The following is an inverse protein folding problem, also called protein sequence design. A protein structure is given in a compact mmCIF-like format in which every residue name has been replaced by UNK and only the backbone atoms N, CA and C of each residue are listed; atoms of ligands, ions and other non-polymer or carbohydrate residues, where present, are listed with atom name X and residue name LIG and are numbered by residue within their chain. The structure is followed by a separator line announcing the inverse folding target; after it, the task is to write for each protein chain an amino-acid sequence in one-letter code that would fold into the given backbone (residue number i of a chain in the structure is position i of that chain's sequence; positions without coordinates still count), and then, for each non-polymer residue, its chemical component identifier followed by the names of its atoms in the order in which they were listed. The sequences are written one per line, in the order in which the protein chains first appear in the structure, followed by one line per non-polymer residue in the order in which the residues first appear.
data_IF_284270114869
#
_entry.id   IF_284270114869
#
_cell.length_a   1.000
_cell.length_b   1.000
_cell.length_c   1.000
_cell.angle_alpha   90.00
_cell.angle_beta   90.00
_cell.angle_gamma   90.00
#
_symmetry.space_group_name_H-M   'P 1'
#
loop_
_entity.id
_entity.type
_entity.pdbx_description
1 polymer ?
#
# COMPACT_ATOMS: atom_id res chain seq x y z
N UNK A 1 13.96 -9.87 14.38
CA UNK A 1 13.44 -9.79 13.00
C UNK A 1 14.41 -10.89 12.14
N UNK A 2 14.21 -12.03 12.25
CA UNK A 2 14.89 -13.22 11.21
C UNK A 2 14.70 -12.84 10.34
N UNK A 3 15.88 -13.56 8.79
CA UNK A 3 15.75 -13.59 7.89
C UNK A 3 14.21 -13.91 7.19
N UNK A 4 13.80 -15.26 7.79
CA UNK A 4 12.74 -16.47 7.52
C UNK A 4 11.77 -15.56 7.63
N UNK A 5 11.50 -14.56 8.78
CA UNK A 5 10.38 -13.62 8.93
C UNK A 5 10.13 -12.52 7.85
N UNK A 6 11.14 -11.97 8.04
CA UNK A 6 11.40 -10.70 6.57
C UNK A 6 11.54 -11.33 5.24
N UNK A 7 11.69 -12.63 4.91
CA UNK A 7 11.51 -13.30 3.14
C UNK A 7 10.05 -13.42 3.25
N UNK A 8 9.66 -14.37 4.47
CA UNK A 8 7.97 -15.12 3.67
C UNK A 8 6.97 -14.05 4.61
N UNK A 9 6.55 -13.76 6.00
CA UNK A 9 6.14 -12.79 6.33
C UNK A 9 5.89 -11.45 6.13
N UNK A 10 7.14 -10.73 6.01
CA UNK A 10 6.79 -9.00 5.97
C UNK A 10 6.57 -8.79 4.72
N UNK A 11 7.10 -9.73 3.72
CA UNK A 11 7.21 -9.12 2.26
C UNK A 11 5.97 -9.56 1.85
N UNK A 12 5.59 -10.63 2.46
CA UNK A 12 3.33 -10.71 2.31
C UNK A 12 2.98 -9.64 2.77
N UNK A 13 3.33 -9.11 4.03
CA UNK A 13 2.38 -8.56 4.62
C UNK A 13 2.44 -6.83 3.99
N UNK A 14 3.44 -6.36 3.18
CA UNK A 14 3.83 -5.60 2.57
C UNK A 14 3.08 -5.81 0.71
N UNK A 15 2.98 -6.75 0.76
CA UNK A 15 1.70 -7.03 -0.56
C UNK A 15 3.31 -7.73 -1.81
N UNK A 16 4.51 -7.92 -1.52
CA UNK A 16 5.72 -7.99 -2.43
C UNK A 16 6.27 -9.29 -2.36
N UNK A 17 5.28 -10.47 -1.69
CA UNK A 17 5.93 -12.09 -1.58
C UNK A 17 6.76 -12.74 -2.53
N UNK A 18 6.82 -11.73 -4.22
CA UNK A 18 7.62 -12.27 -4.93
C UNK A 18 8.75 -12.24 -5.47
N UNK A 19 9.14 -11.19 -3.91
CA UNK A 19 10.61 -11.16 -3.51
C UNK A 19 11.31 -11.81 -2.75
N UNK A 20 10.75 -12.65 -2.23
CA UNK A 20 10.89 -13.51 -1.06
C UNK A 20 12.31 -14.09 -1.46
N UNK A 21 12.31 -15.13 -2.47
CA UNK A 21 14.01 -15.82 -2.68
C UNK A 21 15.19 -14.78 -2.72
N UNK A 22 14.47 -13.60 -3.04
CA UNK A 22 15.81 -12.71 -3.11
C UNK A 22 16.26 -12.65 -1.63
N UNK A 23 15.28 -11.91 -0.60
CA UNK A 23 15.63 -11.58 0.55
C UNK A 23 16.30 -12.99 1.35
N UNK A 24 15.38 -13.73 1.23
CA UNK A 24 15.77 -14.84 1.65
C UNK A 24 17.59 -15.33 1.28
N UNK A 25 17.74 -15.52 0.19
CA UNK A 25 19.36 -15.96 -0.32
C UNK A 25 20.10 -15.07 -0.03
N UNK A 26 20.00 -14.02 0.22
CA UNK A 26 21.04 -12.78 0.74
C UNK A 26 20.89 -12.50 2.53
N UNK A 27 20.22 -13.48 2.95
CA UNK A 27 20.02 -13.16 4.51
C UNK A 27 19.51 -11.86 5.14
N UNK A 28 18.60 -11.40 4.39
CA UNK A 28 18.03 -10.40 5.09
C UNK A 28 17.23 -10.04 5.97
N UNK A 29 17.68 -9.99 7.55
CA UNK A 29 17.40 -9.96 8.76
C UNK A 29 16.68 -8.06 8.27
N UNK A 30 16.17 -8.04 9.81
CA UNK A 30 15.21 -6.95 10.52
C UNK A 30 16.58 -5.68 10.84
N UNK A 31 18.04 -5.95 10.51
CA UNK A 31 19.25 -5.38 10.93
C UNK A 31 19.49 -4.33 9.59
N UNK A 32 19.50 -5.13 8.46
CA UNK A 32 19.68 -5.14 7.10
C UNK A 32 18.72 -4.82 6.44
N UNK A 33 17.46 -5.01 6.89
CA UNK A 33 16.42 -4.20 6.27
C UNK A 33 16.18 -2.78 6.63
N UNK A 34 17.05 -2.63 7.94
CA UNK A 34 16.89 -0.91 8.28
C UNK A 34 17.64 0.02 7.13
N UNK A 35 18.81 -0.73 6.76
CA UNK A 35 20.02 0.00 6.15
C UNK A 35 19.20 -0.12 4.31
N UNK A 36 18.41 -0.97 4.15
CA UNK A 36 18.11 -0.95 2.39
C UNK A 36 17.86 0.79 1.97
N UNK A 37 18.67 1.15 0.86
CA UNK A 37 18.82 2.10 -0.05
C UNK A 37 17.67 1.47 -1.20
N UNK A 38 17.55 2.71 -2.42
CA UNK A 38 16.68 2.43 -3.46
C UNK A 38 17.85 1.77 -4.23
N UNK A 39 19.03 1.94 -4.01
CA UNK A 39 20.36 1.40 -4.92
C UNK A 39 20.13 -0.27 -4.48
N UNK A 40 20.07 -0.45 -3.37
CA UNK A 40 20.38 -1.91 -2.74
C UNK A 40 19.35 -2.73 -3.16
N UNK A 41 17.85 -2.22 -3.36
CA UNK A 41 16.80 -2.99 -3.61
C UNK A 41 16.79 -2.84 -4.82
N UNK A 42 17.51 -2.37 -6.19
CA UNK A 42 17.49 -2.74 -7.48
C UNK A 42 19.11 -3.20 -7.44
N UNK A 43 19.88 -3.09 -7.36
CA UNK A 43 20.98 -3.79 -7.42
C UNK A 43 21.23 -5.52 -6.74
N UNK A 44 21.17 -5.86 -5.77
CA UNK A 44 21.08 -6.83 -4.66
C UNK A 44 19.59 -7.73 -4.92
N UNK A 45 18.41 -6.84 -4.93
CA UNK A 45 17.26 -7.83 -4.24
C UNK A 45 16.45 -7.57 -5.18
N UNK A 46 16.69 -7.32 -7.07
CA UNK A 46 16.33 -7.20 -7.94
C UNK A 46 14.56 -6.48 -7.98
N UNK A 47 14.69 -5.47 -6.77
CA UNK A 47 13.31 -4.89 -6.88
C UNK A 47 13.60 -3.33 -8.01
N UNK A 48 13.33 -3.99 -9.47
CA UNK A 48 13.73 -2.86 -10.45
C UNK A 48 12.46 -1.73 -10.57
N UNK A 49 10.92 -2.16 -9.73
CA UNK A 49 9.95 -1.18 -10.18
C UNK A 49 9.76 -0.07 -9.14
N UNK A 50 10.24 0.98 -9.46
CA UNK A 50 10.51 2.58 -8.30
C UNK A 50 9.29 2.42 -7.73
N UNK A 51 7.86 2.26 -8.14
CA UNK A 51 6.51 1.59 -7.01
C UNK A 51 6.90 0.76 -5.85
N UNK A 52 7.18 -0.58 -6.20
CA UNK A 52 7.81 -1.48 -5.06
C UNK A 52 9.02 -1.01 -4.28
N UNK A 53 10.15 -0.44 -4.65
CA UNK A 53 11.01 0.86 -3.66
C UNK A 53 10.59 1.34 -2.60
N UNK A 54 9.59 2.06 -3.57
CA UNK A 54 9.11 3.15 -2.53
C UNK A 54 8.47 2.48 -1.43
N UNK A 55 7.14 1.98 -1.75
CA UNK A 55 6.69 0.63 -1.14
C UNK A 55 7.35 0.24 0.06
N UNK A 56 8.53 -0.61 -0.25
CA UNK A 56 9.48 -1.24 0.96
C UNK A 56 9.96 -0.01 1.43
N UNK A 57 10.42 0.94 1.29
CA UNK A 57 11.07 1.60 1.98
C UNK A 57 9.86 2.49 3.02
N UNK A 58 8.45 2.49 2.58
CA UNK A 58 7.57 3.57 3.42
C UNK A 58 7.70 1.92 4.24
N UNK A 59 7.06 0.69 4.21
CA UNK A 59 7.28 -0.15 4.87
C UNK A 59 7.74 -0.60 5.67
N UNK A 60 9.50 -0.13 6.11
CA UNK A 60 10.75 -0.39 6.44
C UNK A 60 10.42 1.23 7.28
N UNK A 61 10.31 2.48 7.37
CA UNK A 61 9.59 3.61 8.09
C UNK A 61 8.61 3.34 8.87
N UNK A 62 7.79 2.62 8.45
CA UNK A 62 6.70 1.97 9.25
C UNK A 62 7.26 1.40 10.48
N UNK A 63 7.83 0.29 10.05
CA UNK A 63 8.69 -0.32 11.27
C UNK A 63 9.42 0.18 12.24
N UNK A 64 10.38 1.45 11.94
CA UNK A 64 11.08 2.27 12.84
C UNK A 64 9.73 2.97 13.34
N UNK A 65 9.00 3.37 13.14
CA UNK A 65 7.78 4.29 13.96
C UNK A 65 7.30 3.47 15.05
N UNK A 66 7.00 2.20 14.70
CA UNK A 66 6.69 1.19 15.75
C UNK A 66 7.43 0.47 16.76
N UNK A 67 8.95 0.86 16.44
CA UNK A 67 9.49 0.16 17.09
C UNK A 67 9.51 -1.51 17.11
N UNK A 68 9.13 -1.72 15.76
CA UNK A 68 9.13 -3.25 15.78
C UNK A 68 8.19 -3.98 16.08
N UNK A 69 7.58 -3.34 16.60
CA UNK A 69 5.99 -4.16 17.76
C UNK A 69 4.48 -3.57 16.81
N UNK A 70 4.37 -4.35 15.87
CA UNK A 70 3.36 -3.88 15.43
C UNK A 70 2.13 -5.18 15.43
N UNK A 71 2.36 -6.51 16.02
CA UNK A 71 1.60 -6.87 16.13
C UNK A 71 0.18 -6.33 17.10
N UNK A 72 0.23 -5.95 18.30
CA UNK A 72 -0.67 -5.21 18.91
C UNK A 72 -1.43 -4.32 18.09
N UNK A 73 -0.92 -3.78 17.41
CA UNK A 73 -2.00 -2.18 16.59
C UNK A 73 -2.75 -3.15 15.62
N UNK A 74 -1.74 -3.83 14.88
CA UNK A 74 -2.46 -4.48 13.73
C UNK A 74 -3.68 -6.08 14.01
N UNK A 75 -3.58 -6.43 15.73
CA UNK A 75 -4.46 -7.45 16.03
C UNK A 75 -5.75 -6.90 16.37
N UNK A 76 -5.80 -5.10 16.93
CA UNK A 76 -6.70 -4.41 17.12
C UNK A 76 -7.55 -3.79 15.56
N UNK A 77 -6.85 -3.99 14.69
CA UNK A 77 -7.79 -3.55 13.68
C UNK A 77 -8.36 -4.48 12.02
N UNK A 78 -7.99 -5.86 13.08
CA UNK A 78 -8.18 -6.82 11.87
C UNK A 78 -9.66 -7.08 11.45
N UNK A 79 -10.38 -6.74 12.45
CA UNK A 79 -11.94 -6.29 12.50
C UNK A 79 -12.45 -5.26 12.56
N UNK A 80 -11.60 -4.32 11.74
CA UNK A 80 -12.07 -2.73 12.23
C UNK A 80 -11.55 -1.47 11.15
N UNK A 81 -12.09 -1.20 10.73
CA UNK A 81 -11.90 -0.31 9.53
C UNK A 81 -11.28 0.91 10.61
N UNK A 82 -10.10 0.86 11.00
CA UNK A 82 -9.23 1.95 12.17
C UNK A 82 -7.40 2.07 11.61
N UNK A 83 -7.13 2.74 12.18
CA UNK A 83 -5.75 2.70 11.98
C UNK A 83 -5.39 2.36 10.58
N UNK A 84 -5.59 3.13 9.38
CA UNK A 84 -5.01 2.11 7.99
C UNK A 84 -3.36 2.13 7.68
N UNK A 85 -2.69 2.64 8.26
CA UNK A 85 -1.23 3.03 8.55
C UNK A 85 -0.57 1.29 8.63
N UNK A 86 -0.77 1.06 9.81
CA UNK A 86 -0.80 -0.32 10.02
C UNK A 86 -1.11 -1.55 9.08
N UNK A 87 -2.28 -1.35 8.10
CA UNK A 87 -3.22 -2.46 7.65
C UNK A 87 -1.93 -3.16 6.49
N UNK A 88 -1.91 -4.79 6.43
CA UNK A 88 -1.55 -5.16 5.48
C UNK A 88 -1.49 -5.36 4.46
N UNK A 89 -1.27 -5.87 3.29
CA UNK A 89 -1.85 -6.21 1.92
C UNK A 89 -3.47 -7.30 2.22
N UNK A 90 -2.87 -7.78 3.05
CA UNK A 90 -4.12 -9.24 3.35
C UNK A 90 -5.21 -8.41 3.87
N UNK A 91 -4.81 -7.45 4.78
CA UNK A 91 -6.22 -6.21 5.89
C UNK A 91 -6.55 -5.37 4.42
N UNK A 92 -6.16 -4.91 3.41
CA UNK A 92 -6.55 -4.73 2.49
C UNK A 92 -7.55 -5.11 1.61
N UNK A 93 -7.14 -6.14 0.98
CA UNK A 93 -7.54 -7.30 0.41
C UNK A 93 -8.99 -7.53 1.11
N UNK A 94 -9.46 -7.95 2.18
CA UNK A 94 -10.82 -8.28 2.80
C UNK A 94 -10.92 -6.67 3.07
N UNK A 95 -10.67 -5.53 2.98
CA UNK A 95 -11.70 -4.09 3.20
C UNK A 95 -12.54 -3.96 1.39
N UNK A 96 -11.11 -4.07 0.39
CA UNK A 96 -11.77 -4.42 -0.55
C UNK A 96 -13.13 -5.23 -1.12
N UNK A 97 -13.19 -6.53 -0.57
CA UNK A 97 -13.61 -7.44 -0.73
C UNK A 97 -15.32 -6.82 0.20
N UNK A 98 -15.13 -6.08 1.95
CA UNK A 98 -16.04 -5.38 2.38
C UNK A 98 -17.08 -4.19 1.42
N UNK A 99 -15.83 -3.67 0.28
CA UNK A 99 -16.77 -2.56 -0.19
C UNK A 99 -17.01 -3.02 -1.54
N UNK A 100 -17.49 -4.17 -1.73
CA UNK A 100 -17.93 -4.93 -2.94
C UNK A 100 -17.18 -5.39 -4.20
N UNK A 101 -16.06 -5.01 -4.36
CA UNK A 101 -14.84 -5.11 -5.30
C UNK A 101 -14.29 -6.33 -5.45
N UNK A 102 -14.59 -7.28 -4.99
CA UNK A 102 -13.97 -8.34 -4.22
C UNK A 102 -13.54 -9.23 -5.71
N UNK A 103 -14.03 -9.17 -7.19
CA UNK A 103 -13.23 -9.08 -8.35
C UNK A 103 -12.02 -8.74 -8.60
N UNK A 104 -12.14 -7.96 -7.85
CA UNK A 104 -10.71 -7.26 -8.27
C UNK A 104 -9.34 -7.40 -7.04
N UNK A 105 -10.12 -7.94 -5.91
CA UNK A 105 -9.22 -7.91 -4.58
C UNK A 105 -7.76 -9.09 -4.71
N UNK A 106 -7.77 -9.72 -5.19
CA UNK A 106 -6.61 -10.40 -4.97
C UNK A 106 -5.63 -9.71 -6.53
N UNK A 107 -5.81 -8.95 -6.70
CA UNK A 107 -4.86 -8.18 -8.12
C UNK A 107 -3.65 -7.17 -6.86
N UNK A 108 -4.09 -7.13 -5.73
CA UNK A 108 -3.32 -6.39 -4.44
C UNK A 108 -2.58 -6.96 -4.52
N UNK A 109 -2.20 -8.59 -4.35
CA UNK A 109 -1.51 -9.66 -4.84
C UNK A 109 -0.44 -9.07 -5.27
N UNK A 110 1.36 -8.71 -4.78
CA UNK A 110 2.30 -8.38 -6.03
C UNK A 110 2.26 -7.26 -5.90
N UNK A 111 1.39 -6.32 -5.81
CA UNK A 111 1.16 -4.88 -5.96
C UNK A 111 2.34 -3.85 -5.41
N UNK A 112 2.35 -3.83 -4.10
CA UNK A 112 3.31 -3.41 -2.77
C UNK A 112 2.10 -2.31 -2.34
N UNK A 113 0.81 -2.69 -2.44
CA UNK A 113 -0.10 -1.80 -1.42
C UNK A 113 -0.31 -2.46 -0.10
N UNK A 114 0.10 -1.70 0.66
CA UNK A 114 -0.37 -1.46 2.37
C UNK A 114 -0.71 -0.08 3.02
N UNK A 115 -0.39 -0.60 3.98
CA UNK A 115 -1.25 0.67 4.83
C UNK A 115 -0.14 1.79 4.74
N UNK A 116 1.22 1.60 5.03
CA UNK A 116 2.19 2.72 5.13
C UNK A 116 1.86 3.29 4.23
N UNK A 117 1.79 2.71 2.56
CA UNK A 117 2.21 3.44 1.38
C UNK A 117 0.66 4.44 1.29
N UNK A 118 -0.36 3.73 1.70
CA UNK A 118 -1.83 4.60 1.47
C UNK A 118 -1.60 5.86 2.78
N UNK A 119 -1.03 5.68 3.34
CA UNK A 119 -1.05 6.89 4.28
C UNK A 119 0.11 8.13 4.27
N UNK A 120 1.05 7.32 4.21
CA UNK A 120 2.17 7.82 4.42
C UNK A 120 2.85 8.54 2.81
N UNK A 121 2.86 7.88 1.80
CA UNK A 121 2.82 8.85 0.74
C UNK A 121 1.81 10.05 -0.16
N UNK A 122 2.16 11.18 -0.26
CA UNK A 122 1.51 11.96 0.07
C UNK A 122 1.10 11.92 -2.28
N UNK A 123 1.85 11.14 -2.51
CA UNK A 123 1.21 10.57 -3.99
C UNK A 123 0.31 9.77 -4.38
N UNK A 124 -0.02 9.04 -3.29
CA UNK A 124 -0.38 7.78 -3.48
C UNK A 124 -2.09 8.33 -3.63
N UNK A 125 -3.25 7.85 -4.61
CA UNK A 125 -4.36 8.05 -4.84
C UNK A 125 -5.49 7.23 -4.90
N UNK A 126 -6.70 7.59 -5.49
CA UNK A 126 -7.35 6.70 -5.66
C UNK A 126 -7.17 6.16 -7.12
N UNK A 127 -6.43 6.54 -7.83
CA UNK A 127 -6.12 6.07 -9.03
C UNK A 127 -4.53 5.44 -9.28
N UNK A 128 -4.30 5.84 -8.14
CA UNK A 128 -2.42 4.41 -7.75
C UNK A 128 -3.69 3.09 -7.42
N UNK A 129 -4.75 3.23 -6.48
CA UNK A 129 -5.26 2.30 -5.69
C UNK A 129 -6.11 1.36 -7.13
N UNK A 130 -6.67 1.95 -8.34
CA UNK A 130 -7.44 1.79 -9.39
C UNK A 130 -6.31 0.75 -10.07
N UNK A 131 -5.60 1.38 -10.00
CA UNK A 131 -4.20 0.45 -11.19
C UNK A 131 -3.59 -0.31 -11.03
N UNK A 132 -3.55 -0.54 -9.19
CA UNK A 132 -3.09 -1.88 -8.38
C UNK A 132 -4.38 -2.69 -8.25
N UNK A 133 -5.85 -2.30 -8.50
CA UNK A 133 -6.91 -3.74 -8.76
C UNK A 133 -7.08 -3.81 -10.08
N UNK A 134 -6.31 -3.16 -11.12
CA UNK A 134 -6.59 -3.39 -12.61
C UNK A 134 -7.72 -3.19 -13.18
N UNK A 135 -8.38 -1.87 -12.35
CA UNK A 135 -9.67 -1.73 -12.94
C UNK A 135 -9.39 -0.54 -13.95
N UNK A 136 -9.81 -0.81 -15.10
CA UNK A 136 -10.25 -0.06 -16.41
C UNK A 136 -10.38 1.85 -15.98
N UNK A 137 -9.58 2.79 -16.73
CA UNK A 137 -10.05 3.93 -16.40
C UNK A 137 -11.10 4.22 -17.39
N UNK A 138 -11.84 3.71 -17.92
CA UNK A 138 -12.73 4.21 -19.29
C UNK A 138 -14.34 3.85 -18.44
N UNK A 139 -14.51 3.65 -17.00
CA UNK A 139 -16.04 3.91 -16.63
C UNK A 139 -16.07 5.19 -16.23
N UNK A 140 -15.29 6.45 -16.82
CA UNK A 140 -15.83 7.23 -16.87
C UNK A 140 -17.21 7.62 -17.49
N UNK A 141 -18.25 7.54 -17.05
CA UNK A 141 -19.44 7.71 -17.49
C UNK A 141 -20.62 6.87 -16.12
N UNK A 142 -20.60 7.53 -15.37
CA UNK A 142 -20.95 7.02 -14.00
C UNK A 142 -21.07 8.53 -13.17
N UNK A 143 -21.68 9.69 -13.54
CA UNK A 143 -22.00 10.87 -12.88
C UNK A 143 -23.48 10.18 -12.54
N UNK A 144 -23.40 8.82 -11.34
CA UNK A 144 -24.83 8.69 -10.58
C UNK A 144 -24.63 8.27 -9.30
N UNK A 145 -24.48 8.87 -8.47
CA UNK A 145 -25.01 9.18 -7.04
C UNK A 145 -24.30 7.43 -6.43
N UNK A 146 -23.29 7.29 -6.58
CA UNK A 146 -22.75 6.21 -5.82
C UNK A 146 -22.00 6.82 -4.28
N UNK A 147 -22.91 6.84 -3.20
CA UNK A 147 -22.30 7.09 -2.24
C UNK A 147 -20.71 6.97 -1.98
N UNK A 148 -19.99 7.34 -1.47
CA UNK A 148 -18.49 7.48 -1.37
C UNK A 148 -18.20 5.86 -1.52
N UNK A 149 -17.99 5.08 -2.56
CA UNK A 149 -17.07 4.94 -2.46
C UNK A 149 -15.97 4.61 -1.26
N UNK A 150 -16.41 3.52 -0.48
CA UNK A 150 -15.23 3.62 0.81
C UNK A 150 -13.79 4.29 1.00
N UNK A 151 -13.71 5.40 0.95
CA UNK A 151 -12.48 6.71 1.15
C UNK A 151 -11.84 5.28 2.40
N UNK A 152 -10.48 5.06 2.83
CA UNK A 152 -9.74 4.68 3.54
C UNK A 152 -9.99 5.92 4.73
N UNK A 153 -10.31 5.84 5.80
CA UNK A 153 -9.99 7.20 6.46
C UNK A 153 -8.82 7.97 6.47
N UNK A 154 -8.26 7.85 5.47
CA UNK A 154 -7.29 9.03 4.94
C UNK A 154 -7.40 9.50 3.00
N UNK A 155 -8.06 8.78 2.57
CA UNK A 155 -8.28 9.21 1.15
C UNK A 155 -8.87 10.18 0.89
N UNK A 156 -8.63 11.56 1.01
CA UNK A 156 -9.16 13.00 0.95
C UNK A 156 -9.30 13.25 -0.43
N UNK A 157 -10.50 13.07 -0.94
CA UNK A 157 -10.41 13.77 -2.34
C UNK A 157 -9.91 15.46 -2.12
N UNK A 158 -8.87 15.41 -2.87
CA UNK A 158 -9.01 17.59 -3.11
C UNK A 158 -10.01 17.95 -4.49
N UNK A 159 -10.95 17.87 -3.97
CA UNK A 159 -11.63 18.79 -4.50
C UNK A 159 -10.99 20.20 -5.64
N UNK A 160 -10.85 20.10 -6.76
CA UNK A 160 -10.32 21.25 -7.45
C UNK A 160 -11.71 21.87 -7.49
N UNK A 161 -11.96 22.81 -6.96
CA UNK A 161 -13.32 24.00 -7.37
C UNK A 161 -12.67 24.46 -7.99
N UNK A 162 -13.19 24.77 -9.06
CA UNK A 162 -13.76 26.13 -10.26
C UNK A 162 -13.32 27.03 -9.81
N UNK A 163 -11.76 27.72 -10.58
CA UNK A 163 -12.13 29.17 -10.80
C UNK A 163 -12.42 29.22 -12.07
N UNK A 164 -13.78 29.65 -11.79
CA UNK A 164 -14.83 30.56 -13.29
C UNK A 164 -14.25 32.00 -12.83
N UNK A 165 -13.65 32.76 -14.18
CA UNK A 165 -14.07 34.28 -13.96
C UNK A 165 -14.62 34.86 -14.16
N UNK A 166 -14.93 36.02 -13.34
CA UNK A 166 -16.20 37.18 -14.26
C UNK A 166 -15.30 37.94 -15.17
N UNK A 167 -16.39 38.25 -16.50
CA UNK A 167 -16.15 38.89 -16.98
C UNK A 167 -16.52 40.69 -16.67
N UNK A 168 -15.83 41.39 -16.71
CA UNK A 168 -16.50 42.67 -16.48
C UNK A 168 -16.18 43.09 -17.93
N UNK A 169 -17.91 43.84 -18.24
CA UNK A 169 -18.14 44.72 -19.07
C UNK A 169 -17.56 46.19 -18.22
#
# INVERSE_FOLDING_TARGET
LDHHWVAQAWLTDVGLPQYSQFFHTHLVDGRLLSTLTHTDLEKHLHVSKKAHQISLLLGIQLLHTLNFDKESRRSECENQNTDPVVWTCHRIIKWIKEIDLKEFADNLQSSGVHGAIMVMDPSFSSDTMAAALCIPSNKAGLDQEVEPLGTPPTLHRQSSLSSSSPSLS
#
